data_IF_795804093126
#
_entry.id   IF_795804093126
#
_cell.length_a   1.000
_cell.length_b   1.000
_cell.length_c   1.000
_cell.angle_alpha   90.00
_cell.angle_beta   90.00
_cell.angle_gamma   90.00
#
_symmetry.space_group_name_H-M   'P 1'
#
loop_
_entity.id
_entity.type
_entity.pdbx_description
1 polymer ?
#
# COMPACT_ATOMS: atom_id res chain seq x y z
N UNK A 1 0.15 14.12 23.94
CA UNK A 1 -0.93 14.12 23.52
C UNK A 1 -2.00 13.67 22.46
N UNK A 2 -2.95 13.42 22.73
CA UNK A 2 -3.66 12.90 21.95
C UNK A 2 -3.72 14.10 20.82
N UNK A 3 -3.79 13.83 19.55
CA UNK A 3 -4.07 14.59 18.26
C UNK A 3 -4.35 14.29 16.95
N UNK A 4 -5.44 15.07 16.60
CA UNK A 4 -6.32 15.15 14.99
C UNK A 4 -4.85 15.27 13.73
N UNK A 5 -5.29 13.93 13.55
CA UNK A 5 -4.93 14.45 11.66
C UNK A 5 -5.82 13.98 11.18
N UNK A 6 -5.65 14.49 9.92
CA UNK A 6 -6.62 14.73 8.74
C UNK A 6 -5.90 14.68 7.59
N UNK A 7 -6.59 13.55 6.63
CA UNK A 7 -6.02 12.62 4.99
C UNK A 7 -5.92 14.12 4.15
N UNK A 8 -6.10 15.27 4.45
CA UNK A 8 -6.55 16.40 3.25
C UNK A 8 -5.12 17.15 3.45
N UNK A 9 -4.75 17.07 4.43
CA UNK A 9 -3.09 17.59 4.83
C UNK A 9 -1.94 17.01 4.54
N UNK A 10 -2.23 15.46 4.53
CA UNK A 10 -1.24 14.91 4.64
C UNK A 10 -0.24 14.74 3.83
N UNK A 11 0.98 14.34 3.95
CA UNK A 11 1.90 14.12 3.10
C UNK A 11 1.77 13.33 1.45
N UNK A 12 2.41 13.84 0.24
CA UNK A 12 1.86 13.06 -0.82
C UNK A 12 3.13 11.89 -0.85
N UNK A 13 2.85 10.95 -1.59
CA UNK A 13 4.39 10.11 -1.89
C UNK A 13 4.08 9.61 -3.15
N UNK A 14 5.26 9.97 -3.97
CA UNK A 14 5.17 9.58 -5.31
C UNK A 14 5.36 8.31 -6.12
N UNK A 15 4.50 7.85 -5.61
CA UNK A 15 4.92 6.38 -5.77
C UNK A 15 4.05 5.66 -7.18
N UNK A 16 5.04 5.24 -8.15
CA UNK A 16 4.01 5.07 -9.24
C UNK A 16 3.12 4.28 -9.49
N UNK A 17 1.74 4.30 -10.26
CA UNK A 17 0.50 3.61 -10.52
C UNK A 17 -0.18 4.00 -9.14
N UNK A 18 -0.13 4.93 -8.33
CA UNK A 18 -1.09 4.93 -7.29
C UNK A 18 -0.97 6.39 -6.85
N UNK A 19 -2.15 6.81 -6.02
CA UNK A 19 -2.28 8.22 -5.58
C UNK A 19 -2.06 8.13 -4.04
N UNK A 20 -0.83 7.85 -3.43
CA UNK A 20 -0.73 7.46 -2.01
C UNK A 20 -0.38 9.10 -1.22
N UNK A 21 -0.55 8.86 0.13
CA UNK A 21 -0.90 9.40 1.52
C UNK A 21 -0.18 9.08 2.53
N UNK A 22 0.59 10.13 3.20
CA UNK A 22 1.39 9.08 4.49
C UNK A 22 0.69 10.08 5.57
N UNK A 23 -0.36 10.01 6.37
CA UNK A 23 -0.92 11.15 7.28
C UNK A 23 -0.41 10.71 8.63
N UNK A 24 0.53 9.77 9.04
CA UNK A 24 1.17 8.73 9.64
C UNK A 24 2.31 8.72 9.78
N UNK A 25 3.63 9.00 10.11
CA UNK A 25 4.92 8.58 10.26
C UNK A 25 5.75 9.35 11.20
N UNK A 26 7.00 8.88 11.00
CA UNK A 26 8.01 9.52 12.20
C UNK A 26 8.45 11.14 11.77
N UNK A 27 7.95 11.34 10.25
CA UNK A 27 7.78 13.18 10.11
C UNK A 27 6.91 13.80 11.11
N UNK A 28 5.65 13.09 12.09
CA UNK A 28 5.07 13.67 12.59
C UNK A 28 5.23 12.90 14.45
N UNK A 29 6.78 12.41 14.59
CA UNK A 29 6.95 12.25 16.01
C UNK A 29 6.62 10.83 15.98
N UNK A 30 5.82 9.89 15.31
CA UNK A 30 5.46 8.76 15.76
C UNK A 30 6.27 7.52 15.17
N UNK A 31 5.40 6.48 16.12
CA UNK A 31 6.52 5.33 15.81
C UNK A 31 6.31 4.17 14.93
N UNK A 32 4.73 4.57 14.54
CA UNK A 32 4.40 3.49 12.98
C UNK A 32 4.21 4.64 11.62
N UNK A 33 3.95 3.93 10.97
CA UNK A 33 3.84 4.57 9.44
C UNK A 33 1.93 4.07 9.30
N UNK A 34 1.13 5.19 8.86
CA UNK A 34 -0.33 5.01 7.68
C UNK A 34 -0.07 5.38 6.94
N UNK A 35 -0.63 4.43 5.26
CA UNK A 35 -0.86 5.12 4.13
C UNK A 35 -1.97 4.73 3.85
N UNK A 36 -2.10 5.94 3.13
CA UNK A 36 -3.48 5.71 2.12
C UNK A 36 -3.34 5.73 0.82
N UNK A 37 -3.76 4.53 0.14
CA UNK A 37 -3.19 4.35 -1.59
C UNK A 37 -4.99 4.32 -2.38
N UNK A 38 -4.45 4.52 -3.03
CA UNK A 38 -5.65 4.79 -4.28
C UNK A 38 -4.97 4.46 -5.78
N UNK A 39 -5.20 2.99 -6.29
CA UNK A 39 -5.10 2.54 -7.34
C UNK A 39 -6.20 2.79 -7.82
N UNK A 40 -6.12 3.55 -9.26
CA UNK A 40 -7.18 3.73 -10.57
C UNK A 40 -7.02 2.43 -11.40
N UNK A 41 -8.77 2.60 -11.41
CA UNK A 41 -8.96 1.76 -12.74
C UNK A 41 -8.16 1.67 -13.65
N UNK A 42 -7.23 0.32 -14.49
CA UNK A 42 -6.60 0.53 -15.26
C UNK A 42 -7.05 1.05 -16.90
N UNK A 43 -6.60 2.08 -17.50
CA UNK A 43 -7.06 1.95 -18.55
C UNK A 43 -7.46 0.49 -19.93
N UNK A 44 -8.64 0.64 -20.76
CA UNK A 44 -8.85 -0.83 -21.09
C UNK A 44 -7.45 -1.10 -21.79
N UNK A 45 -7.23 -2.07 -22.56
CA UNK A 45 -5.63 -2.43 -22.83
C UNK A 45 -4.43 -2.05 -22.03
N UNK A 46 -4.27 -1.71 -20.96
CA UNK A 46 -3.37 -0.87 -20.42
C UNK A 46 -2.33 -2.33 -20.03
N UNK A 47 -1.71 -2.72 -20.00
CA UNK A 47 -0.55 -3.58 -19.42
C UNK A 47 -0.91 -3.16 -17.75
N UNK A 48 -0.44 -4.08 -17.01
CA UNK A 48 -0.55 -4.11 -15.77
C UNK A 48 0.48 -3.01 -14.93
N UNK A 49 0.11 -2.43 -13.98
CA UNK A 49 0.52 -1.91 -13.13
C UNK A 49 2.16 -1.44 -13.12
N UNK A 50 1.97 -0.19 -13.10
CA UNK A 50 3.42 0.52 -13.35
C UNK A 50 4.14 0.79 -12.30
N UNK A 51 3.87 0.25 -11.08
CA UNK A 51 4.30 -0.06 -9.92
C UNK A 51 4.63 -1.84 -9.85
N UNK A 52 6.04 -2.09 -9.95
CA UNK A 52 6.54 -3.83 -9.86
C UNK A 52 6.34 -3.85 -8.09
N UNK A 53 6.56 -5.05 -8.25
CA UNK A 53 6.69 -5.74 -6.74
C UNK A 53 7.68 -5.13 -6.08
N UNK A 54 7.41 -5.02 -4.47
CA UNK A 54 8.17 -4.57 -3.61
C UNK A 54 8.18 -5.35 -2.49
N UNK A 55 9.43 -5.64 -1.27
CA UNK A 55 9.62 -6.07 -0.40
C UNK A 55 9.81 -4.87 0.71
N UNK A 56 9.18 -5.53 2.26
CA UNK A 56 9.64 -4.44 3.47
C UNK A 56 10.58 -4.93 3.99
N UNK A 57 11.97 -4.78 4.28
CA UNK A 57 13.26 -5.47 5.05
C UNK A 57 12.65 -5.00 6.70
N UNK A 58 13.14 -6.41 7.15
CA UNK A 58 12.55 -6.30 8.82
C UNK A 58 11.19 -5.88 9.57
N UNK A 59 10.23 -5.90 8.94
CA UNK A 59 8.94 -5.48 9.27
C UNK A 59 7.33 -5.62 8.36
N UNK A 60 6.81 -6.38 8.73
CA UNK A 60 5.60 -6.55 8.09
C UNK A 60 4.46 -5.31 7.37
N UNK A 61 3.90 -6.05 6.91
CA UNK A 61 2.74 -4.48 6.40
C UNK A 61 1.28 -5.39 6.88
N UNK A 62 0.45 -4.54 6.83
CA UNK A 62 -1.07 -4.44 7.39
C UNK A 62 -1.77 -4.02 5.88
N UNK A 63 -2.32 -4.60 5.18
CA UNK A 63 -3.43 -3.89 4.30
C UNK A 63 -4.72 -4.01 4.48
N UNK A 64 -5.65 -2.89 4.88
CA UNK A 64 -6.78 -2.89 4.93
C UNK A 64 -7.45 -2.23 3.56
N UNK A 65 -8.84 -3.12 3.18
CA UNK A 65 -9.36 -2.76 2.12
C UNK A 65 -10.36 -1.85 2.48
N UNK A 66 -10.70 -0.67 1.98
CA UNK A 66 -11.28 0.30 2.12
C UNK A 66 -12.64 0.16 1.28
N UNK A 67 -12.78 0.11 0.15
CA UNK A 67 -13.28 0.20 -0.82
C UNK A 67 -12.59 0.00 -2.30
N UNK A 68 -13.46 -0.25 -3.20
CA UNK A 68 -13.11 -1.50 -4.77
C UNK A 68 -12.82 -2.81 -3.81
N UNK A 69 -11.63 -3.52 -5.06
CA UNK A 69 -11.64 -4.85 -5.35
C UNK A 69 -10.58 -4.88 -6.07
N UNK A 70 -9.64 -6.46 -5.72
CA UNK A 70 -8.44 -6.16 -6.58
C UNK A 70 -7.60 -7.67 -6.45
N UNK A 71 -6.73 -7.68 -6.45
CA UNK A 71 -5.78 -8.79 -6.23
C UNK A 71 -4.61 -8.62 -5.94
N UNK A 72 -3.90 -9.14 -4.15
CA UNK A 72 -2.64 -8.99 -3.44
C UNK A 72 -1.71 -10.06 -4.40
N UNK A 73 -0.37 -9.80 -5.15
CA UNK A 73 0.37 -10.70 -5.98
C UNK A 73 1.75 -10.89 -4.81
N UNK A 74 1.50 -12.03 -4.17
CA UNK A 74 3.24 -12.09 -3.33
C UNK A 74 3.64 -13.41 -3.72
N UNK A 75 4.94 -13.96 -3.22
CA UNK A 75 5.30 -15.06 -3.58
C UNK A 75 4.70 -15.98 -3.07
N UNK A 76 3.93 -16.36 -2.30
CA UNK A 76 3.39 -17.36 -1.82
C UNK A 76 1.85 -17.53 -2.47
N UNK A 77 1.17 -16.67 -3.70
CA UNK A 77 0.43 -16.91 -4.62
C UNK A 77 -0.39 -15.86 -4.76
N UNK A 78 -1.50 -15.64 -5.12
CA UNK A 78 -2.31 -14.77 -5.44
C UNK A 78 -3.65 -14.37 -4.63
N UNK A 79 -3.36 -13.33 -3.96
CA UNK A 79 -4.91 -13.11 -3.11
C UNK A 79 -5.88 -11.85 -3.56
N UNK A 80 -7.01 -12.86 -3.87
CA UNK A 80 -7.93 -11.80 -4.10
C UNK A 80 -8.91 -11.02 -2.56
N UNK A 81 -8.48 -9.32 -2.87
CA UNK A 81 -9.35 -9.29 -2.02
C UNK A 81 -10.70 -8.38 -2.23
N UNK A 82 -11.75 -7.78 -0.60
CA UNK A 82 -12.36 -7.15 -1.25
C UNK A 82 -12.93 -6.11 0.06
N UNK A 83 -13.50 -5.45 -0.30
CA UNK A 83 -13.88 -4.21 1.06
C UNK A 83 -13.80 -4.94 2.51
N UNK A 84 -13.47 -4.89 3.60
CA UNK A 84 -13.70 -5.93 4.92
C UNK A 84 -12.20 -6.27 5.03
N UNK A 85 -11.87 -7.09 3.93
CA UNK A 85 -10.35 -7.98 4.19
C UNK A 85 -9.16 -7.17 4.29
N UNK A 86 -8.38 -8.26 5.19
CA UNK A 86 -7.39 -7.78 6.05
C UNK A 86 -6.26 -8.50 5.44
N UNK A 87 -5.19 -8.10 4.53
CA UNK A 87 -3.90 -8.73 3.74
C UNK A 87 -2.86 -8.38 5.57
N UNK A 88 -2.27 -9.84 5.67
CA UNK A 88 -0.54 -9.63 6.53
C UNK A 88 0.34 -9.97 5.33
N UNK A 89 1.02 -9.07 5.24
CA UNK A 89 2.17 -9.16 4.68
C UNK A 89 3.78 -9.00 5.31
N UNK A 90 4.24 -10.62 5.69
CA UNK A 90 5.67 -10.87 6.44
C UNK A 90 6.47 -10.06 5.97
N UNK A 91 7.83 -9.71 7.01
CA UNK A 91 8.65 -8.98 6.74
C UNK A 91 9.69 -9.59 5.86
N UNK A 92 9.98 -9.19 4.85
CA UNK A 92 10.96 -9.50 3.20
C UNK A 92 10.27 -10.48 2.48
N UNK A 93 8.60 -10.54 2.49
CA UNK A 93 7.79 -11.00 1.47
C UNK A 93 7.68 -10.44 0.26
N UNK A 94 8.21 -10.86 -1.33
CA UNK A 94 8.12 -9.35 -1.88
C UNK A 94 6.46 -9.67 -2.43
N UNK A 95 5.85 -8.69 -2.50
CA UNK A 95 4.58 -8.49 -3.14
C UNK A 95 4.02 -7.30 -3.80
N UNK A 96 3.20 -7.16 -4.43
CA UNK A 96 2.08 -5.89 -5.40
C UNK A 96 0.91 -5.94 -5.19
N UNK A 97 -0.03 -4.93 -5.21
CA UNK A 97 -1.27 -5.45 -5.31
C UNK A 97 -2.05 -4.27 -6.45
N UNK A 98 -2.82 -5.22 -6.92
CA UNK A 98 -3.40 -4.73 -8.49
C UNK A 98 -5.21 -4.54 -8.16
N UNK A 99 -5.40 -3.54 -8.77
CA UNK A 99 -7.01 -2.97 -9.13
C UNK A 99 -7.33 -3.77 -10.42
N UNK A 100 -8.16 -4.77 -9.98
CA UNK A 100 -9.01 -5.80 -10.80
C UNK A 100 -10.35 -5.64 -11.28
N UNK A 101 -11.18 -4.33 -10.51
CA UNK A 101 -11.87 -4.26 -10.51
C UNK A 101 -12.15 -2.87 -11.90
N UNK A 102 -13.91 -2.49 -11.50
CA UNK A 102 -14.22 -1.13 -12.79
C UNK A 102 -14.42 0.37 -11.85
N UNK A 103 -13.71 0.03 -10.32
CA UNK A 103 -13.73 0.87 -9.66
C UNK A 103 -12.79 1.07 -9.06
N UNK A 104 -12.28 2.64 -8.27
CA UNK A 104 -11.22 3.17 -7.37
C UNK A 104 -10.87 1.74 -6.35
N UNK A 105 -9.71 1.13 -5.96
CA UNK A 105 -9.11 0.59 -4.86
C UNK A 105 -8.55 1.22 -3.93
N UNK A 106 -9.04 1.35 -2.54
CA UNK A 106 -8.29 2.07 -1.65
C UNK A 106 -8.08 1.49 -0.66
N UNK A 107 -6.91 1.40 -0.42
CA UNK A 107 -6.55 0.83 0.69
C UNK A 107 -5.73 1.53 2.00
N UNK A 108 -5.99 1.14 3.56
CA UNK A 108 -5.30 1.63 4.40
C UNK A 108 -4.01 0.52 4.33
N UNK A 109 -2.79 1.01 4.50
CA UNK A 109 -1.47 0.18 5.08
C UNK A 109 -0.85 0.54 6.09
N UNK A 110 -0.61 -0.16 7.17
CA UNK A 110 -0.16 0.09 8.55
C UNK A 110 1.05 -0.81 8.10
N UNK A 111 2.31 0.55 9.03
CA UNK A 111 3.62 -0.47 9.13
C UNK A 111 4.18 0.00 10.43
N UNK A 112 4.50 -1.17 11.09
CA UNK A 112 5.22 -0.96 12.48
C UNK A 112 6.38 0.19 12.85
N UNK A 113 6.55 0.91 11.68
CA UNK A 113 7.72 1.63 11.85
C UNK A 113 8.04 2.96 11.15
N UNK A 114 8.91 4.07 11.77
CA UNK A 114 8.32 5.19 11.80
C UNK A 114 8.79 6.12 9.68
N UNK A 115 9.80 5.11 9.64
CA UNK A 115 10.26 5.33 7.56
C UNK A 115 10.20 4.04 7.17
N UNK A 116 9.05 3.86 6.49
CA UNK A 116 8.52 2.70 5.65
C UNK A 116 9.92 2.63 4.12
N UNK A 117 10.03 4.03 3.93
CA UNK A 117 10.95 4.14 2.54
C UNK A 117 12.62 3.01 3.02
N UNK A 118 12.87 3.81 4.10
CA UNK A 118 14.18 3.09 4.62
C UNK A 118 14.62 1.34 4.94
N UNK A 119 13.55 1.23 4.89
CA UNK A 119 13.05 -0.13 4.42
C UNK A 119 12.78 -1.18 3.59
N UNK A 120 12.25 -0.44 2.52
CA UNK A 120 12.05 -0.41 1.40
C UNK A 120 12.48 -1.02 -0.18
N UNK A 121 12.29 -2.55 -0.37
CA UNK A 121 12.95 -2.43 -1.86
C UNK A 121 11.99 -2.64 -3.05
N UNK A 122 12.34 -1.99 -4.08
CA UNK A 122 11.79 -2.11 -5.85
C UNK A 122 11.88 -3.11 -6.23
N UNK A 123 11.38 -3.97 -6.87
CA UNK A 123 11.87 -4.73 -8.08
C UNK A 123 10.83 -4.33 -9.55
N UNK A 124 11.51 -4.66 -10.68
CA UNK A 124 10.80 -4.73 -11.95
C UNK A 124 9.86 -5.74 -12.22
N UNK A 125 10.04 -6.94 -11.33
CA UNK A 125 9.47 -8.20 -11.43
C UNK A 125 9.70 -9.14 -10.52
N UNK A 126 8.45 -9.79 -10.21
CA UNK A 126 8.97 -10.71 -9.35
C UNK A 126 10.30 -11.76 -9.73
#
# INVERSE_FOLDING_TARGET
MARLINQDTAKRLGLPGRASIEPISGEIGSRCSVRIATIAVPPPGAKETTRGPHLHDGFEEVIYVLSGAGTTHAESGKIPIKPGDLVLIPAGEKHMTQNTSDVPLVLLCFFPVPDVSAGTTEFASF
#
